data_IF_665306250894
#
_entry.id   IF_665306250894
#
_cell.length_a   1.000
_cell.length_b   1.000
_cell.length_c   1.000
_cell.angle_alpha   90.00
_cell.angle_beta   90.00
_cell.angle_gamma   90.00
#
_symmetry.space_group_name_H-M   'P 1'
#
loop_
_entity.id
_entity.type
_entity.pdbx_description
1 polymer ?
#
# COMPACT_ATOMS: atom_id res chain seq x y z
N UNK A 1 15.38 10.60 24.37
CA UNK A 1 14.51 10.37 23.24
C UNK A 1 13.52 10.47 23.40
N UNK A 2 13.19 11.76 22.86
CA UNK A 2 11.95 12.05 22.30
C UNK A 2 10.62 10.93 21.85
N UNK A 3 9.51 11.24 22.35
CA UNK A 3 8.34 10.46 21.91
C UNK A 3 8.20 10.23 20.41
N UNK A 4 8.43 11.16 19.27
CA UNK A 4 8.75 11.15 17.91
C UNK A 4 9.81 10.17 17.55
N UNK A 5 11.05 10.23 18.35
CA UNK A 5 12.34 9.64 18.09
C UNK A 5 12.20 8.18 18.22
N UNK A 6 11.47 7.62 19.20
CA UNK A 6 11.35 6.32 19.59
C UNK A 6 10.17 5.64 18.37
N UNK A 7 9.19 6.51 17.96
CA UNK A 7 8.80 5.99 17.19
C UNK A 7 9.21 5.69 16.00
N UNK A 8 9.84 6.78 15.46
CA UNK A 8 10.65 6.29 14.03
C UNK A 8 11.64 5.06 14.22
N UNK A 9 12.39 4.86 15.87
CA UNK A 9 12.98 4.34 15.82
C UNK A 9 12.22 2.65 15.41
N UNK A 10 11.52 2.49 16.34
CA UNK A 10 10.50 1.58 16.41
C UNK A 10 9.80 1.17 14.99
N UNK A 11 9.38 1.69 14.11
CA UNK A 11 9.05 1.81 12.54
C UNK A 11 9.94 1.20 11.89
N UNK A 12 11.57 1.80 12.05
CA UNK A 12 12.89 1.12 11.33
C UNK A 12 12.94 -0.11 11.71
N UNK A 13 12.64 -0.47 12.68
CA UNK A 13 12.83 -2.07 13.06
C UNK A 13 12.05 -2.90 12.74
N UNK A 14 11.04 -2.74 12.57
CA UNK A 14 9.73 -3.01 12.50
C UNK A 14 9.87 -3.67 10.76
N UNK A 15 10.51 -2.47 10.04
CA UNK A 15 10.58 -2.94 8.59
C UNK A 15 11.76 -3.75 8.22
N UNK A 16 12.61 -3.27 9.16
CA UNK A 16 14.19 -4.04 8.75
C UNK A 16 13.45 -5.85 8.98
N UNK A 17 12.90 -5.90 10.09
CA UNK A 17 12.22 -7.47 10.94
C UNK A 17 11.86 -7.41 9.75
N UNK A 18 11.02 -7.14 8.78
CA UNK A 18 10.00 -8.41 7.58
C UNK A 18 10.66 -8.44 6.63
N UNK A 19 11.98 -7.44 6.47
CA UNK A 19 12.28 -7.37 5.14
C UNK A 19 12.96 -8.60 4.47
N UNK A 20 13.31 -9.63 5.41
CA UNK A 20 14.18 -11.30 4.63
C UNK A 20 12.31 -11.69 4.07
N UNK A 21 11.12 -11.76 4.24
CA UNK A 21 9.97 -12.21 4.26
C UNK A 21 9.85 -11.22 2.64
N UNK A 22 10.11 -10.38 2.30
CA UNK A 22 9.55 -9.44 1.20
C UNK A 22 10.66 -9.39 0.22
N UNK A 23 11.90 -10.34 0.34
CA UNK A 23 12.74 -10.96 -0.22
C UNK A 23 12.75 -11.98 -1.07
N UNK A 24 11.80 -12.52 0.15
CA UNK A 24 11.16 -14.05 -0.40
C UNK A 24 10.48 -14.16 -1.38
N UNK A 25 9.45 -13.36 -1.11
CA UNK A 25 8.48 -12.69 -2.01
C UNK A 25 8.57 -11.67 -3.41
N UNK A 26 9.60 -11.00 -3.54
CA UNK A 26 9.71 -10.21 -4.49
C UNK A 26 11.08 -9.68 -4.58
N UNK A 27 11.66 -9.81 -5.44
CA UNK A 27 13.04 -9.65 -5.62
C UNK A 27 13.06 -8.03 -5.38
N UNK A 28 12.40 -7.29 -5.67
CA UNK A 28 12.39 -5.99 -5.72
C UNK A 28 11.91 -5.94 -3.96
N UNK A 29 11.84 -6.59 -3.30
CA UNK A 29 11.54 -6.21 -1.91
C UNK A 29 9.83 -5.61 -1.35
N UNK A 30 9.49 -4.87 -0.68
CA UNK A 30 8.95 -4.14 -0.35
C UNK A 30 7.92 -3.71 -1.79
N UNK A 31 6.67 -3.92 -1.07
CA UNK A 31 5.69 -3.11 -2.49
C UNK A 31 5.08 -2.07 -1.55
N UNK A 32 5.86 -0.63 -1.68
CA UNK A 32 5.03 0.25 -1.31
C UNK A 32 3.92 1.02 -1.47
N UNK A 33 2.57 1.04 -1.07
CA UNK A 33 1.45 2.04 -1.80
C UNK A 33 2.09 3.79 -1.43
N UNK A 34 2.37 3.54 -2.31
CA UNK A 34 2.03 5.55 -2.38
C UNK A 34 0.90 6.13 -2.76
N UNK A 35 0.26 7.33 -2.16
CA UNK A 35 -0.68 7.61 -2.72
C UNK A 35 -0.27 9.55 -2.76
N UNK A 36 1.00 9.68 -2.44
CA UNK A 36 1.25 11.29 -2.58
C UNK A 36 0.56 11.94 -1.07
N UNK A 37 -0.04 10.93 -0.36
CA UNK A 37 -0.62 11.97 1.10
C UNK A 37 0.58 11.56 1.81
N UNK A 38 0.38 12.75 2.56
CA UNK A 38 1.04 13.07 4.22
C UNK A 38 1.77 11.35 4.73
N UNK A 39 0.88 10.40 4.94
CA UNK A 39 0.94 9.39 5.67
C UNK A 39 1.67 8.63 4.46
N UNK A 40 1.72 8.32 3.51
CA UNK A 40 2.49 7.15 2.19
C UNK A 40 4.15 8.03 2.52
N UNK A 41 4.13 9.62 2.69
CA UNK A 41 5.41 10.13 2.06
C UNK A 41 6.08 9.55 3.17
N UNK A 42 5.64 9.76 4.42
CA UNK A 42 6.38 9.40 5.85
C UNK A 42 6.87 8.04 5.95
N UNK A 43 6.06 7.14 5.20
CA UNK A 43 6.13 5.77 5.23
C UNK A 43 7.34 5.82 3.73
N UNK A 44 7.25 5.97 3.15
CA UNK A 44 8.44 5.95 2.25
C UNK A 44 9.82 6.49 2.70
N UNK A 45 9.78 7.87 3.08
CA UNK A 45 10.32 8.23 3.90
C UNK A 45 11.83 7.68 5.01
N UNK A 46 10.85 6.73 5.90
CA UNK A 46 10.82 5.59 6.87
C UNK A 46 11.48 4.26 6.25
N UNK A 47 10.92 3.76 5.18
CA UNK A 47 11.60 2.82 4.85
C UNK A 47 13.40 3.31 4.04
N UNK A 48 13.09 4.15 3.56
CA UNK A 48 14.17 5.22 2.71
C UNK A 48 15.46 5.22 4.31
N UNK A 49 15.41 5.55 5.02
CA UNK A 49 16.16 5.84 6.76
C UNK A 49 16.11 4.04 7.27
N UNK A 50 15.08 3.22 6.88
CA UNK A 50 15.21 2.19 7.25
C UNK A 50 16.58 1.11 6.04
N UNK A 51 16.80 1.29 5.29
CA UNK A 51 17.51 0.94 4.39
C UNK A 51 17.26 -0.01 3.62
N UNK A 52 15.74 -0.41 3.95
CA UNK A 52 15.29 -1.73 3.19
C UNK A 52 14.80 -1.44 1.81
N UNK A 53 15.23 -2.83 1.09
CA UNK A 53 14.56 -2.85 -0.37
C UNK A 53 13.31 -2.81 -0.77
N UNK A 54 12.40 -1.72 -1.31
CA UNK A 54 11.43 -1.15 -1.63
C UNK A 54 10.98 -0.82 -3.57
N UNK A 55 9.78 -0.98 -3.34
CA UNK A 55 9.75 -0.24 -5.06
C UNK A 55 8.02 0.58 -4.46
N UNK A 56 8.23 1.65 -4.66
CA UNK A 56 6.99 2.43 -4.59
C UNK A 56 6.35 2.30 -5.72
N UNK A 57 4.89 2.18 -5.56
CA UNK A 57 3.83 2.20 -6.76
C UNK A 57 2.52 3.27 -6.11
N UNK A 58 2.19 4.09 -7.39
CA UNK A 58 0.95 4.86 -6.89
C UNK A 58 0.17 4.63 -8.40
N UNK A 59 -0.83 3.97 -7.59
CA UNK A 59 -2.52 3.96 -8.68
C UNK A 59 -2.79 5.37 -9.07
N UNK A 60 -2.88 5.45 -10.29
CA UNK A 60 -3.64 6.89 -10.79
C UNK A 60 -4.63 6.36 -11.01
N UNK A 61 -5.86 7.85 -10.29
CA UNK A 61 -7.23 7.38 -10.40
C UNK A 61 -7.90 7.80 -11.91
N UNK A 62 -7.04 8.40 -12.55
CA UNK A 62 -7.71 9.56 -13.29
C UNK A 62 -8.57 10.86 -12.73
N UNK A 63 -8.82 10.76 -11.85
CA UNK A 63 -9.11 11.97 -10.59
C UNK A 63 -8.17 12.66 -10.08
N UNK A 64 -7.17 12.33 -10.30
CA UNK A 64 -6.22 12.94 -8.99
C UNK A 64 -5.94 14.02 -9.79
N UNK A 65 -5.78 15.27 -8.74
CA UNK A 65 -5.57 16.93 -9.09
C UNK A 65 -4.26 16.80 -9.88
N UNK A 66 -4.32 17.76 -10.88
CA UNK A 66 -2.74 17.81 -11.49
C UNK A 66 -1.84 18.52 -10.71
N UNK A 67 -2.00 19.07 -9.71
CA UNK A 67 -1.02 19.42 -8.66
C UNK A 67 0.14 18.08 -7.98
N UNK A 68 -1.27 17.15 -7.54
CA UNK A 68 -0.53 15.99 -6.81
C UNK A 68 0.08 15.24 -7.87
N UNK A 69 0.17 15.40 -9.07
CA UNK A 69 0.82 14.27 -9.90
C UNK A 69 2.37 15.83 -10.52
N UNK A 70 1.85 16.55 -10.23
CA UNK A 70 3.61 17.61 -10.84
C UNK A 70 4.29 17.55 -9.23
N UNK A 71 3.32 17.44 -8.11
CA UNK A 71 4.55 16.88 -7.36
C UNK A 71 4.91 15.81 -6.92
N UNK A 72 4.83 14.44 -6.69
CA UNK A 72 5.15 13.25 -7.08
C UNK A 72 6.01 13.35 -8.16
N UNK A 73 5.76 13.56 -9.18
CA UNK A 73 7.08 13.69 -10.65
C UNK A 73 8.44 14.78 -10.20
N UNK A 74 7.61 15.44 -9.18
CA UNK A 74 8.94 16.17 -9.22
C UNK A 74 9.55 15.86 -8.23
N UNK A 75 9.33 15.53 -6.98
CA UNK A 75 9.62 15.26 -5.47
C UNK A 75 9.76 13.42 -5.09
N UNK A 76 9.50 12.57 -6.10
CA UNK A 76 9.43 11.09 -6.12
C UNK A 76 9.77 11.06 -7.42
N UNK A 77 10.70 10.39 -8.08
CA UNK A 77 10.80 10.07 -9.76
C UNK A 77 10.91 9.08 -9.96
N UNK A 78 11.46 8.53 -8.50
CA UNK A 78 11.59 6.66 -8.65
C UNK A 78 9.89 5.86 -8.14
N UNK A 79 9.15 6.47 -7.87
CA UNK A 79 7.61 5.95 -7.86
C UNK A 79 7.25 5.82 -9.27
N UNK A 80 6.73 4.66 -9.22
CA UNK A 80 6.22 3.65 -10.49
C UNK A 80 4.96 4.26 -10.37
N UNK A 81 3.84 4.98 -11.61
CA UNK A 81 2.95 5.39 -11.45
C UNK A 81 2.10 4.21 -12.92
N UNK A 82 1.32 3.63 -11.97
CA UNK A 82 0.14 2.53 -12.59
C UNK A 82 -1.13 3.18 -13.27
N UNK A 83 -1.20 3.61 -14.31
CA UNK A 83 -2.57 3.92 -15.07
C UNK A 83 -3.61 2.63 -15.25
N UNK A 84 -5.08 3.20 -14.70
CA UNK A 84 -5.78 1.84 -15.32
C UNK A 84 -5.95 2.28 -16.45
N UNK A 85 -6.59 0.79 -17.04
CA UNK A 85 -6.89 0.47 -18.09
C UNK A 85 -8.35 1.15 -18.05
N UNK A 86 -9.02 1.86 -17.54
CA UNK A 86 -10.30 2.31 -17.58
C UNK A 86 -10.36 3.62 -17.06
N UNK A 87 -10.75 4.62 -17.38
CA UNK A 87 -10.78 5.83 -16.70
C UNK A 87 -12.09 6.27 -15.54
N UNK A 88 -12.15 6.59 -14.86
CA UNK A 88 -13.27 6.78 -13.44
C UNK A 88 -14.60 7.27 -13.85
N UNK A 89 -14.46 7.88 -15.24
CA UNK A 89 -16.05 8.75 -15.79
C UNK A 89 -16.64 6.95 -16.41
N UNK A 90 -15.56 6.49 -17.55
CA UNK A 90 -16.12 5.37 -17.93
C UNK A 90 -16.19 4.64 -17.02
N UNK A 91 -15.80 3.99 -15.66
CA UNK A 91 -16.05 3.24 -15.21
C UNK A 91 -17.49 3.16 -14.10
N UNK A 92 -17.82 4.63 -14.27
CA UNK A 92 -19.19 4.68 -13.50
C UNK A 92 -20.38 4.65 -14.97
N UNK A 93 -20.25 4.67 -16.06
CA UNK A 93 -21.00 4.37 -17.22
C UNK A 93 -21.06 2.94 -17.48
N UNK A 94 -20.04 2.31 -17.36
CA UNK A 94 -19.64 0.96 -16.84
C UNK A 94 -20.83 0.14 -16.17
N UNK A 95 -21.00 0.72 -15.02
CA UNK A 95 -21.34 0.16 -13.84
C UNK A 95 -22.74 0.87 -13.80
N UNK A 96 -22.78 2.27 -14.52
CA UNK A 96 -24.36 2.72 -14.65
C UNK A 96 -25.18 3.40 -12.84
N UNK A 97 -23.78 3.19 -12.49
CA UNK A 97 -24.28 4.03 -10.91
C UNK A 97 -22.93 4.72 -10.21
N UNK A 98 -23.23 5.91 -9.81
CA UNK A 98 -22.15 6.15 -8.81
C UNK A 98 -21.54 5.41 -7.80
N UNK A 99 -20.30 6.04 -7.23
CA UNK A 99 -19.25 5.65 -6.48
C UNK A 99 -20.80 5.78 -4.93
N UNK A 100 -20.53 4.74 -4.11
CA UNK A 100 -21.25 4.61 -3.03
C UNK A 100 -20.26 4.52 -2.09
N UNK A 101 -20.21 5.27 -0.31
CA UNK A 101 -19.72 4.89 0.85
C UNK A 101 -19.77 3.54 0.94
N UNK A 102 -20.88 2.47 1.10
CA UNK A 102 -21.23 1.14 0.68
C UNK A 102 -20.20 0.76 -0.52
N UNK A 103 -20.59 1.05 -1.29
CA UNK A 103 -20.25 0.19 -2.49
C UNK A 103 -19.50 0.70 -3.63
N UNK A 104 -18.08 0.97 -2.85
CA UNK A 104 -16.39 1.33 -3.43
C UNK A 104 -16.14 0.51 -4.56
N UNK A 105 -16.52 -0.01 -5.42
CA UNK A 105 -16.24 -0.15 -7.02
C UNK A 105 -14.71 0.00 -7.17
N UNK A 106 -14.90 1.37 -7.52
CA UNK A 106 -13.90 1.94 -7.86
C UNK A 106 -12.47 2.27 -7.08
N UNK A 107 -12.39 1.61 -5.41
CA UNK A 107 -10.97 1.38 -5.04
C UNK A 107 -10.55 0.30 -5.60
N UNK A 108 -11.70 -1.22 -5.46
CA UNK A 108 -11.39 -2.51 -6.22
C UNK A 108 -11.02 -2.10 -7.67
N UNK A 109 -11.30 -1.61 -8.63
CA UNK A 109 -10.99 -1.28 -10.03
C UNK A 109 -9.72 -0.06 -10.35
N UNK A 110 -9.33 0.84 -9.51
CA UNK A 110 -8.32 1.66 -9.69
C UNK A 110 -7.32 1.90 -8.51
N UNK A 111 -7.36 0.73 -7.52
CA UNK A 111 -6.34 0.60 -6.60
C UNK A 111 -6.21 -0.60 -5.71
N UNK A 112 -6.99 -1.24 -5.77
CA UNK A 112 -6.81 -2.34 -4.91
C UNK A 112 -5.97 -3.65 -6.11
N UNK A 113 -5.59 -3.51 -7.14
CA UNK A 113 -5.09 -4.67 -8.06
C UNK A 113 -3.74 -4.74 -7.75
N UNK A 114 -3.06 -4.14 -7.10
CA UNK A 114 -1.35 -3.83 -7.01
C UNK A 114 -0.84 -4.29 -5.86
N UNK A 115 -0.18 -5.42 -6.16
CA UNK A 115 0.74 -5.78 -4.44
C UNK A 115 0.54 -7.26 -4.29
N UNK A 116 -0.49 -7.82 -5.04
CA UNK A 116 -0.43 -8.68 -5.11
C UNK A 116 0.38 -9.75 -5.15
N UNK A 117 0.70 -10.92 -4.58
CA UNK A 117 2.05 -11.64 -3.81
C UNK A 117 3.09 -11.04 -3.52
N UNK A 118 3.39 -9.64 -3.24
CA UNK A 118 4.14 -9.14 -1.85
C UNK A 118 3.97 -8.72 -1.00
N UNK A 119 4.93 -8.29 0.04
CA UNK A 119 4.88 -7.60 1.18
C UNK A 119 4.57 -6.31 0.98
N UNK A 120 3.06 -5.33 1.27
CA UNK A 120 2.58 -4.11 0.66
C UNK A 120 3.00 -3.27 2.05
N UNK A 121 3.73 -2.05 1.78
CA UNK A 121 3.73 -0.99 3.18
C UNK A 121 2.57 -0.28 2.81
N UNK A 122 1.70 -0.34 4.07
CA UNK A 122 0.47 1.06 3.65
C UNK A 122 0.76 1.44 5.10
N UNK A 123 0.38 2.87 4.62
CA UNK A 123 0.17 4.23 5.46
C UNK A 123 -0.79 3.93 6.02
N UNK A 124 -1.37 3.48 6.98
CA UNK A 124 -2.46 3.44 7.42
C UNK A 124 -2.81 3.82 9.02
N UNK A 125 -3.62 5.42 9.46
CA UNK A 125 -3.77 4.87 10.61
C UNK A 125 -4.93 4.81 11.67
N UNK A 126 -4.63 4.45 12.87
CA UNK A 126 -5.33 3.78 13.49
C UNK A 126 -6.91 5.08 14.19
N UNK A 127 -6.42 6.09 13.72
CA UNK A 127 -6.94 7.29 14.79
C UNK A 127 -8.16 7.26 13.31
N UNK A 128 -8.25 6.64 12.25
CA UNK A 128 -8.69 7.15 10.52
C UNK A 128 -10.30 5.95 10.33
N UNK A 129 -10.58 5.23 12.07
CA UNK A 129 -11.75 4.29 11.94
C UNK A 129 -11.44 3.35 13.34
N UNK A 130 -12.38 2.42 13.28
CA UNK A 130 -12.24 1.72 14.45
C UNK A 130 -11.93 0.11 13.62
N UNK A 131 -12.28 -0.06 12.10
CA UNK A 131 -11.81 -0.63 11.61
C UNK A 131 -10.26 -0.75 11.10
N UNK A 132 -10.03 0.09 10.88
CA UNK A 132 -8.09 0.87 10.93
C UNK A 132 -7.39 0.17 12.35
N UNK A 133 -8.86 0.51 13.18
CA UNK A 133 -7.64 0.25 14.52
C UNK A 133 -7.64 -0.34 15.03
N UNK A 134 -8.71 -1.59 14.37
CA UNK A 134 -8.29 -3.37 14.99
C UNK A 134 -7.50 -4.15 13.75
N UNK A 135 -6.39 -3.22 13.14
CA UNK A 135 -5.50 -4.01 12.20
C UNK A 135 -4.16 -4.51 13.20
N UNK A 136 -3.50 -4.80 12.65
CA UNK A 136 -2.40 -5.67 13.26
C UNK A 136 -1.48 -5.06 12.49
N UNK A 137 0.04 -4.79 13.50
CA UNK A 137 0.85 -4.26 12.29
C UNK A 137 1.80 -4.99 11.18
N UNK A 138 1.09 -6.52 10.92
CA UNK A 138 1.65 -7.59 10.27
C UNK A 138 0.12 -8.60 10.19
N UNK A 139 -0.45 -8.15 8.99
CA UNK A 139 -1.99 -8.85 8.63
C UNK A 139 -1.40 -9.82 7.09
N UNK A 140 -1.96 -11.01 7.03
CA UNK A 140 -2.55 -11.33 5.88
C UNK A 140 -3.77 -10.97 5.12
N UNK A 141 -3.58 -10.06 4.15
CA UNK A 141 -4.63 -9.30 3.29
C UNK A 141 -5.27 -10.60 2.48
N UNK A 142 -6.72 -11.09 2.53
CA UNK A 142 -7.08 -11.68 2.30
C UNK A 142 -7.91 -11.18 0.93
N UNK A 143 -7.27 -11.02 0.23
CA UNK A 143 -8.09 -10.51 -1.26
C UNK A 143 -8.14 -11.67 -1.79
N UNK A 144 -9.23 -11.76 -2.63
CA UNK A 144 -9.49 -13.26 -3.18
C UNK A 144 -8.91 -13.48 -4.28
N UNK A 145 -7.93 -13.63 -4.27
CA UNK A 145 -7.11 -14.48 -5.42
C UNK A 145 -7.27 -16.15 -5.47
N UNK A 146 -7.70 -16.34 -6.55
CA UNK A 146 -7.48 -17.50 -6.57
C UNK A 146 -6.88 -18.37 -6.75
N UNK A 147 -6.64 -19.36 -5.59
CA UNK A 147 -6.48 -21.01 -5.49
C UNK A 147 -4.68 -20.94 -5.03
N UNK A 148 -3.57 -19.93 -5.84
CA UNK A 148 -2.58 -19.98 -4.64
C UNK A 148 -1.88 -19.21 -3.56
N UNK A 149 -2.38 -18.69 -3.60
CA UNK A 149 -2.80 -17.70 -1.80
C UNK A 149 -3.20 -17.98 -0.41
N UNK A 150 -4.32 -19.26 -0.79
CA UNK A 150 -4.47 -20.08 0.15
C UNK A 150 -3.45 -20.86 0.95
N UNK A 151 -2.44 -21.31 -0.21
CA UNK A 151 -1.40 -21.92 0.77
C UNK A 151 -0.27 -20.86 1.30
N UNK A 152 -0.14 -19.88 0.83
CA UNK A 152 0.67 -19.18 1.29
C UNK A 152 0.10 -18.17 2.55
N UNK A 153 -1.04 -17.82 2.74
CA UNK A 153 -1.86 -17.46 4.04
C UNK A 153 -1.55 -18.78 5.11
N UNK A 154 -1.72 -19.84 5.00
CA UNK A 154 -1.40 -20.39 6.00
C UNK A 154 -0.01 -20.97 6.00
N UNK A 155 0.89 -20.66 5.67
CA UNK A 155 2.25 -20.93 5.45
C UNK A 155 3.07 -19.07 6.71
N UNK A 156 2.10 -18.27 6.45
CA UNK A 156 2.55 -17.05 6.62
C UNK A 156 2.18 -16.77 8.71
N UNK A 157 0.99 -17.47 8.76
CA UNK A 157 -0.01 -17.72 9.92
C UNK A 157 0.87 -18.87 11.18
N UNK A 158 2.29 -19.79 10.71
CA UNK A 158 2.57 -20.17 11.23
C UNK A 158 4.26 -20.25 11.41
N UNK A 159 4.68 -18.69 11.20
CA UNK A 159 5.82 -17.73 11.19
C UNK A 159 5.59 -17.20 12.32
N UNK A 160 4.56 -16.46 12.29
CA UNK A 160 4.79 -15.71 13.55
C UNK A 160 3.58 -15.94 14.79
N UNK A 161 3.60 -17.10 15.03
CA UNK A 161 2.49 -17.41 16.07
C UNK A 161 3.86 -17.89 16.79
#
# INVERSE_FOLDING_TARGET
MSALEHKIAYSIALLRRGEALALRMSPDGYHLAFSGGKDSMVLYHLAKMAGVKFKAHMQVTTIDPPELMQFVRANYPDVVLHRPTINFYDLIVKKQMLPLQHVRYCCAYLKEQAGAGTVTLLGIRAAESTRRAARNELEVSGHKFSGSLDQFNRRSDRSFA
#
